data_IF_841750686421
#
_entry.id   IF_841750686421
#
_cell.length_a   1.000
_cell.length_b   1.000
_cell.length_c   1.000
_cell.angle_alpha   90.00
_cell.angle_beta   90.00
_cell.angle_gamma   90.00
#
_symmetry.space_group_name_H-M   'P 1'
#
loop_
_entity.id
_entity.type
_entity.pdbx_description
1 polymer ?
#
# COMPACT_ATOMS: atom_id res chain seq x y z
N UNK A 1 -42.57 -26.47 50.52
CA UNK A 1 -41.24 -25.34 50.63
C UNK A 1 -40.38 -26.30 48.91
N UNK A 2 -39.66 -25.61 48.32
CA UNK A 2 -39.45 -26.13 47.27
C UNK A 2 -37.52 -25.76 47.28
N UNK A 3 -37.26 -27.40 47.59
CA UNK A 3 -35.70 -27.82 47.48
C UNK A 3 -34.84 -27.50 45.75
N UNK A 4 -34.05 -26.49 45.28
CA UNK A 4 -33.57 -26.24 44.35
C UNK A 4 -32.24 -26.65 44.41
N UNK A 5 -31.68 -27.73 43.41
CA UNK A 5 -30.85 -28.87 42.72
C UNK A 5 -30.08 -28.02 42.50
N UNK A 6 -28.80 -27.52 42.77
CA UNK A 6 -27.73 -27.17 41.94
C UNK A 6 -27.17 -28.07 41.44
N UNK A 7 -27.15 -28.21 39.64
CA UNK A 7 -26.32 -28.98 39.00
C UNK A 7 -24.83 -27.57 38.84
N UNK A 8 -23.93 -28.00 39.31
CA UNK A 8 -22.57 -27.71 38.76
C UNK A 8 -22.12 -28.34 37.55
N UNK A 9 -22.09 -27.99 36.25
CA UNK A 9 -21.56 -28.48 35.02
C UNK A 9 -20.11 -27.99 35.52
N UNK A 10 -19.04 -29.21 35.12
CA UNK A 10 -17.77 -28.19 34.98
C UNK A 10 -17.61 -28.55 33.29
N UNK A 11 -17.60 -27.50 32.81
CA UNK A 11 -16.82 -27.47 31.67
C UNK A 11 -15.56 -27.34 31.62
N UNK A 12 -14.49 -28.03 31.10
CA UNK A 12 -13.40 -28.27 30.91
C UNK A 12 -13.43 -27.54 29.01
N UNK A 13 -13.63 -26.25 29.17
CA UNK A 13 -13.48 -25.40 27.97
C UNK A 13 -12.22 -24.61 27.15
N UNK A 14 -11.02 -25.85 26.63
CA UNK A 14 -10.08 -25.63 25.84
C UNK A 14 -10.43 -24.22 25.26
N UNK A 15 -10.29 -23.04 25.62
CA UNK A 15 -10.27 -21.96 24.47
C UNK A 15 -8.80 -22.00 24.06
N UNK A 16 -8.96 -22.57 22.84
CA UNK A 16 -7.46 -22.45 22.18
C UNK A 16 -7.36 -20.88 21.78
N UNK A 17 -6.49 -20.46 22.47
CA UNK A 17 -5.92 -19.42 22.00
C UNK A 17 -5.66 -19.66 20.09
N UNK A 18 -6.50 -19.34 19.21
CA UNK A 18 -6.09 -19.40 17.66
C UNK A 18 -5.22 -18.60 17.75
N UNK A 19 -3.63 -18.58 17.18
CA UNK A 19 -2.80 -18.24 16.52
C UNK A 19 -3.39 -17.16 15.67
N UNK A 20 -3.89 -16.30 15.78
CA UNK A 20 -3.91 -14.98 15.26
C UNK A 20 -2.77 -14.60 14.33
N UNK A 21 -1.45 -15.34 13.94
CA UNK A 21 -0.41 -15.16 13.47
C UNK A 21 -0.43 -15.18 11.63
N UNK A 22 -1.82 -14.55 11.54
CA UNK A 22 -1.83 -13.55 10.25
C UNK A 22 -1.00 -12.46 9.78
N UNK A 23 0.34 -12.75 9.74
CA UNK A 23 1.66 -12.04 9.57
C UNK A 23 0.58 -10.90 8.95
N UNK A 24 0.65 -10.05 9.88
CA UNK A 24 0.48 -8.58 9.63
C UNK A 24 1.62 -7.52 8.68
N UNK A 25 2.59 -8.79 8.16
CA UNK A 25 3.77 -8.05 7.66
C UNK A 25 4.08 -7.98 6.33
N UNK A 26 3.04 -8.60 5.60
CA UNK A 26 3.15 -9.16 4.38
C UNK A 26 2.13 -8.74 3.04
N UNK A 27 2.47 -7.74 2.32
CA UNK A 27 1.56 -7.35 1.07
C UNK A 27 0.75 -8.37 0.64
N UNK A 28 0.12 -8.49 -0.02
CA UNK A 28 -0.70 -9.19 -0.90
C UNK A 28 -0.26 -8.00 -2.13
N UNK A 29 0.16 -8.61 -3.76
CA UNK A 29 0.40 -8.31 -4.17
C UNK A 29 -0.69 -8.45 -5.15
N UNK A 30 -1.01 -6.94 -6.04
CA UNK A 30 -2.11 -6.81 -6.98
C UNK A 30 -1.75 -6.91 -8.61
N UNK A 31 -1.17 -6.69 -8.26
CA UNK A 31 -0.05 -6.73 -10.03
C UNK A 31 1.20 -7.33 -9.73
N UNK A 32 1.55 -8.41 -10.77
CA UNK A 32 2.83 -9.30 -10.75
C UNK A 32 3.42 -7.82 -10.63
N UNK A 33 5.11 -7.93 -10.01
CA UNK A 33 6.66 -6.98 -10.27
C UNK A 33 6.69 -7.11 -11.73
N UNK A 34 6.83 -8.29 -12.18
CA UNK A 34 7.24 -8.37 -14.15
C UNK A 34 6.46 -7.24 -14.59
N UNK A 35 5.12 -7.02 -14.38
CA UNK A 35 4.56 -6.61 -15.01
C UNK A 35 4.07 -4.73 -14.81
N UNK A 36 5.11 -4.48 -13.80
CA UNK A 36 4.82 -3.41 -13.42
C UNK A 36 5.88 -2.42 -14.78
N UNK A 37 7.19 -3.14 -15.01
CA UNK A 37 8.64 -2.80 -15.10
C UNK A 37 7.94 -2.99 -16.90
N UNK A 38 7.37 -4.44 -17.60
CA UNK A 38 7.67 -4.13 -19.05
C UNK A 38 7.18 -2.86 -19.77
N UNK A 39 7.81 -2.82 -20.80
CA UNK A 39 7.98 -1.66 -21.39
C UNK A 39 6.55 -1.34 -22.26
N UNK A 40 5.59 -2.07 -22.36
CA UNK A 40 4.34 -2.11 -23.06
C UNK A 40 3.16 -2.52 -21.87
N UNK A 41 3.79 -2.28 -20.40
CA UNK A 41 2.75 -2.63 -19.17
C UNK A 41 1.39 -1.56 -19.61
N UNK A 42 0.39 -2.37 -19.51
CA UNK A 42 -0.91 -1.87 -19.10
C UNK A 42 -1.62 -1.87 -17.88
N UNK A 43 -0.59 -2.11 -16.83
CA UNK A 43 -1.22 -1.86 -15.57
C UNK A 43 -1.41 -0.46 -14.82
N UNK A 44 -0.78 0.37 -15.60
CA UNK A 44 -0.61 2.11 -15.40
C UNK A 44 -1.69 2.60 -15.58
N UNK A 45 -2.20 3.66 -14.46
CA UNK A 45 -3.44 4.27 -14.92
C UNK A 45 -3.10 5.71 -14.73
N UNK A 46 -3.35 6.78 -16.00
CA UNK A 46 -3.00 7.84 -15.79
C UNK A 46 -4.05 8.50 -14.53
N UNK A 47 -2.87 9.88 -13.85
CA UNK A 47 -3.76 10.43 -13.49
C UNK A 47 -4.88 11.48 -14.01
N UNK A 48 -4.63 11.61 -15.32
CA UNK A 48 -5.46 12.48 -16.02
C UNK A 48 -5.63 14.06 -15.28
N UNK A 49 -6.61 14.81 -15.42
CA UNK A 49 -6.84 16.05 -15.06
C UNK A 49 -7.91 16.43 -14.13
N UNK A 50 -7.66 16.94 -12.92
CA UNK A 50 -8.77 17.44 -12.08
C UNK A 50 -8.61 18.79 -11.78
N UNK A 51 -9.58 19.26 -11.49
CA UNK A 51 -9.20 20.70 -10.87
C UNK A 51 -9.03 20.93 -9.38
N UNK A 52 -8.67 19.76 -8.35
CA UNK A 52 -8.67 19.84 -7.44
C UNK A 52 -6.97 19.89 -7.42
N UNK A 53 -6.08 19.28 -8.17
CA UNK A 53 -5.13 18.74 -8.31
C UNK A 53 -4.25 20.02 -8.47
N UNK A 54 -3.26 19.48 -7.18
CA UNK A 54 -2.04 21.36 -6.60
C UNK A 54 -1.25 21.39 -7.94
N UNK A 55 -0.68 19.65 -8.58
CA UNK A 55 0.19 19.71 -9.11
C UNK A 55 -0.33 19.09 -10.80
N UNK A 56 0.45 19.65 -11.92
CA UNK A 56 -0.08 18.96 -13.17
C UNK A 56 0.26 17.31 -13.30
N UNK A 57 -0.57 16.57 -13.53
CA UNK A 57 -0.61 14.85 -13.53
C UNK A 57 -0.37 14.51 -14.83
N UNK A 58 -0.68 15.70 -16.19
CA UNK A 58 -1.10 15.06 -17.29
C UNK A 58 -0.06 13.99 -17.93
N UNK A 59 1.08 14.10 -17.84
CA UNK A 59 2.11 12.59 -17.84
C UNK A 59 1.83 11.63 -17.26
N UNK A 60 1.79 11.50 -15.85
CA UNK A 60 1.70 10.86 -14.84
C UNK A 60 1.23 9.60 -15.19
N UNK A 61 1.51 8.70 -14.24
CA UNK A 61 0.63 7.33 -13.98
C UNK A 61 0.60 6.68 -12.71
N UNK A 62 -0.36 5.99 -12.13
CA UNK A 62 -0.05 5.74 -11.25
C UNK A 62 -0.75 3.58 -11.15
N UNK A 63 -0.06 3.17 -9.99
CA UNK A 63 -1.01 1.86 -10.00
C UNK A 63 -0.98 1.31 -8.12
N UNK A 64 -1.42 0.49 -7.95
CA UNK A 64 -1.64 0.27 -6.47
C UNK A 64 -0.99 -1.35 -6.57
N UNK A 65 0.32 -1.39 -6.47
CA UNK A 65 1.00 -2.47 -6.52
C UNK A 65 0.20 -3.32 -5.42
N UNK A 66 0.07 -3.28 -4.58
CA UNK A 66 -0.05 -4.28 -3.62
C UNK A 66 -0.77 -3.37 -2.35
N UNK A 67 -1.48 -4.71 -1.25
CA UNK A 67 -2.39 -3.97 -0.33
C UNK A 67 -1.85 -5.15 0.73
N UNK A 68 -1.87 -4.39 2.44
CA UNK A 68 -1.55 -5.23 3.34
C UNK A 68 -3.06 -4.74 4.20
N UNK A 69 -3.45 -6.30 5.29
CA UNK A 69 -4.52 -6.28 5.57
C UNK A 69 -4.63 -5.17 7.15
N UNK A 70 -3.83 -4.68 7.09
CA UNK A 70 -3.94 -3.23 8.36
C UNK A 70 -3.85 -1.84 7.67
N UNK A 71 -4.41 -2.13 6.04
CA UNK A 71 -4.64 -0.67 5.21
C UNK A 71 -3.95 0.16 4.82
N UNK A 72 -2.15 -0.22 4.84
CA UNK A 72 -1.36 0.13 4.05
C UNK A 72 -1.60 -0.34 2.60
N UNK A 73 -1.11 0.40 1.63
CA UNK A 73 -0.91 0.14 0.18
C UNK A 73 -0.16 0.82 -0.50
N UNK A 74 0.45 0.08 -1.32
CA UNK A 74 1.99 0.24 -2.34
C UNK A 74 1.39 0.64 -3.47
N UNK A 75 1.76 2.19 -2.98
CA UNK A 75 1.43 2.98 -4.76
C UNK A 75 2.73 3.06 -5.04
N UNK A 76 2.48 3.33 -6.67
CA UNK A 76 3.85 3.33 -7.40
C UNK A 76 3.25 4.14 -8.37
N UNK A 77 4.00 5.95 -8.61
CA UNK A 77 4.11 6.81 -9.78
C UNK A 77 4.91 6.03 -11.10
N UNK A 78 4.67 6.16 -11.95
CA UNK A 78 5.25 6.53 -13.46
C UNK A 78 5.43 8.03 -13.72
N UNK A 79 6.66 8.46 -13.79
CA UNK A 79 7.10 9.90 -14.36
C UNK A 79 7.59 9.91 -15.37
N UNK A 80 7.39 10.48 -16.60
CA UNK A 80 9.17 10.55 -17.73
C UNK A 80 9.61 11.42 -16.92
N UNK A 81 10.96 11.11 -17.34
CA UNK A 81 12.56 11.59 -17.21
C UNK A 81 12.13 12.96 -17.66
N UNK A 82 12.95 13.88 -17.13
CA UNK A 82 13.14 14.86 -17.93
C UNK A 82 14.78 15.07 -19.00
N UNK A 83 15.05 14.22 -18.33
CA UNK A 83 16.95 14.23 -18.89
C UNK A 83 16.70 13.23 -19.94
N UNK A 84 15.66 11.79 -19.79
CA UNK A 84 15.55 11.50 -21.10
C UNK A 84 13.99 10.35 -20.93
N UNK A 85 12.94 10.81 -21.76
CA UNK A 85 11.88 10.63 -21.95
C UNK A 85 11.22 9.26 -22.44
N UNK A 86 12.49 8.95 -22.86
CA UNK A 86 12.71 7.27 -23.01
C UNK A 86 12.48 6.33 -21.89
N UNK A 87 13.27 6.70 -21.12
CA UNK A 87 13.20 6.49 -19.77
C UNK A 87 12.49 6.70 -18.53
N UNK A 88 11.42 5.99 -17.90
CA UNK A 88 10.54 7.17 -16.91
C UNK A 88 11.22 6.18 -15.42
N UNK A 89 11.06 7.66 -14.58
CA UNK A 89 11.07 7.13 -13.34
C UNK A 89 10.22 6.64 -13.05
N UNK A 90 10.07 5.04 -11.72
CA UNK A 90 9.49 5.41 -10.62
C UNK A 90 9.62 4.76 -9.30
N UNK A 91 8.38 6.05 -8.72
CA UNK A 91 8.50 5.86 -7.53
C UNK A 91 7.59 4.95 -6.11
N UNK A 92 8.03 4.38 -5.34
CA UNK A 92 6.83 3.95 -4.66
C UNK A 92 6.89 4.82 -2.94
N UNK A 93 5.69 4.74 -2.50
CA UNK A 93 5.18 5.04 -1.33
C UNK A 93 3.80 4.13 -0.86
N UNK A 94 4.36 3.68 0.37
CA UNK A 94 3.60 3.20 1.39
C UNK A 94 2.46 4.27 1.71
N UNK A 95 1.33 4.29 1.47
CA UNK A 95 -0.23 4.74 1.58
C UNK A 95 -1.02 4.35 2.58
N UNK A 96 -1.53 4.84 3.74
CA UNK A 96 -2.67 4.76 4.47
C UNK A 96 -4.09 5.21 4.19
N UNK A 97 -5.15 5.12 3.90
CA UNK A 97 -6.25 6.28 3.94
C UNK A 97 -6.35 6.88 5.40
N UNK A 98 -7.19 8.01 5.35
CA UNK A 98 -6.93 8.61 6.98
C UNK A 98 -5.93 9.09 7.57
N UNK A 99 -4.64 8.59 6.92
CA UNK A 99 -3.54 8.97 7.43
C UNK A 99 -2.78 9.75 5.99
N UNK A 100 -2.12 10.94 6.21
CA UNK A 100 -1.79 12.05 5.29
C UNK A 100 -0.19 11.92 5.68
N UNK A 101 0.25 10.68 5.85
CA UNK A 101 1.63 10.62 5.56
C UNK A 101 1.93 9.10 4.82
N UNK A 102 3.10 9.43 4.33
CA UNK A 102 3.37 8.30 3.24
C UNK A 102 4.98 7.33 3.61
N UNK A 103 5.85 6.81 3.28
CA UNK A 103 7.04 6.05 3.24
C UNK A 103 7.26 5.57 1.79
N UNK A 104 8.64 6.55 1.11
CA UNK A 104 8.65 6.34 0.08
C UNK A 104 10.06 4.83 0.07
N UNK A 105 9.56 4.71 -1.11
CA UNK A 105 10.37 3.19 -1.41
C UNK A 105 10.72 3.31 -3.07
N UNK A 106 12.01 3.55 -2.62
CA UNK A 106 13.18 3.78 -4.09
C UNK A 106 13.07 2.13 -4.58
N UNK A 107 12.32 2.03 -5.47
CA UNK A 107 12.10 1.09 -6.88
C UNK A 107 12.39 0.81 -8.02
N UNK A 108 13.37 0.24 -8.29
CA UNK A 108 13.56 0.04 -9.59
C UNK A 108 13.40 -1.06 -10.75
N UNK A 109 13.49 -1.53 -10.20
CA UNK A 109 13.19 -3.41 -10.87
C UNK A 109 11.90 -3.97 -10.20
N UNK A 110 11.85 -5.08 -10.60
CA UNK A 110 10.88 -6.24 -10.06
C UNK A 110 11.02 -6.99 -9.39
N UNK A 111 12.83 -7.64 -9.36
CA UNK A 111 12.78 -7.92 -8.32
C UNK A 111 13.00 -7.49 -6.73
N UNK A 112 13.14 -6.19 -6.58
CA UNK A 112 13.17 -5.08 -5.36
C UNK A 112 11.72 -4.96 -4.95
N UNK A 113 10.57 -4.78 -6.20
CA UNK A 113 8.99 -4.84 -5.96
C UNK A 113 9.14 -6.57 -5.13
N UNK A 114 9.38 -7.53 -6.07
CA UNK A 114 9.04 -8.43 -5.21
C UNK A 114 9.35 -8.67 -3.84
N UNK A 115 10.62 -8.29 -3.45
CA UNK A 115 11.27 -8.15 -2.03
C UNK A 115 10.32 -7.14 -1.15
N UNK A 116 10.10 -6.42 -1.65
CA UNK A 116 9.45 -5.10 -1.01
C UNK A 116 7.71 -5.43 -0.56
N UNK A 117 7.49 -6.84 -1.45
CA UNK A 117 6.38 -7.12 -1.01
C UNK A 117 6.42 -8.28 0.01
N UNK A 118 7.39 -8.96 -0.55
CA UNK A 118 7.57 -9.92 0.67
C UNK A 118 8.12 -9.58 2.00
N UNK A 119 9.08 -8.51 2.01
CA UNK A 119 9.40 -8.40 3.46
C UNK A 119 9.35 -7.04 3.49
N UNK A 120 8.16 -6.24 3.56
CA UNK A 120 7.75 -4.51 3.99
C UNK A 120 8.76 -4.10 4.64
N UNK A 121 8.80 -5.18 5.88
CA UNK A 121 9.07 -4.38 7.26
C UNK A 121 10.83 -4.14 6.90
N UNK A 122 11.72 -4.46 5.82
CA UNK A 122 13.32 -3.84 5.34
C UNK A 122 12.78 -2.92 5.41
N UNK A 123 11.86 -1.99 4.32
CA UNK A 123 11.71 -0.59 4.04
C UNK A 123 11.05 0.32 5.12
N UNK A 124 9.78 0.10 5.52
CA UNK A 124 9.18 0.27 6.62
C UNK A 124 10.31 0.38 7.76
N UNK A 125 10.64 0.10 8.07
CA UNK A 125 12.01 0.17 9.06
C UNK A 125 13.22 1.62 8.84
N UNK A 126 13.47 1.35 7.78
CA UNK A 126 13.69 3.03 7.45
C UNK A 126 13.49 4.28 7.70
N UNK A 127 12.94 4.61 8.59
CA UNK A 127 12.19 5.20 9.37
C UNK A 127 12.06 6.76 8.82
N UNK A 128 11.90 6.97 7.37
CA UNK A 128 11.37 8.19 6.75
C UNK A 128 9.89 7.87 6.58
N UNK A 129 9.35 8.47 7.64
CA UNK A 129 7.77 9.03 7.45
C UNK A 129 7.89 10.44 7.09
N UNK A 130 7.17 11.10 5.69
CA UNK A 130 6.79 11.86 5.32
C UNK A 130 5.46 12.21 5.41
N UNK A 131 5.12 13.04 6.59
CA UNK A 131 3.65 14.39 6.43
C UNK A 131 3.97 15.00 5.26
N UNK A 132 2.71 14.85 4.57
CA UNK A 132 2.05 15.79 3.91
C UNK A 132 0.64 16.64 4.03
N UNK A 133 0.73 17.56 3.08
CA UNK A 133 -0.27 18.44 3.42
C UNK A 133 -1.77 18.45 2.20
N UNK A 134 -2.75 19.48 1.87
CA UNK A 134 -3.27 19.18 0.89
C UNK A 134 -2.90 19.85 -0.50
N UNK A 135 -1.41 20.58 0.09
CA UNK A 135 -0.82 21.66 -1.13
C UNK A 135 0.32 20.79 -1.90
N UNK A 136 0.42 19.94 -1.44
CA UNK A 136 1.16 18.31 -1.93
C UNK A 136 1.15 17.91 -3.45
N UNK A 137 1.47 17.61 -4.11
CA UNK A 137 1.58 16.39 -5.14
C UNK A 137 1.38 14.92 -4.52
N UNK A 138 1.92 14.82 -3.09
CA UNK A 138 1.13 13.48 -2.54
C UNK A 138 -0.10 13.27 -2.20
N UNK A 139 -0.66 14.57 -1.58
CA UNK A 139 -1.75 14.76 -1.71
C UNK A 139 -2.58 14.49 -2.68
N UNK A 140 -2.38 14.83 -4.10
CA UNK A 140 -3.16 14.56 -4.97
C UNK A 140 -3.24 12.98 -5.73
N UNK A 141 -1.95 12.70 -5.25
CA UNK A 141 -1.78 10.79 -5.29
C UNK A 141 -2.38 9.84 -3.99
N UNK A 142 -2.82 10.53 -2.49
CA UNK A 142 -3.55 10.46 -1.94
C UNK A 142 -4.94 10.23 -2.42
N UNK A 143 -5.83 11.27 -2.29
CA UNK A 143 -6.98 11.76 -3.08
C UNK A 143 -7.38 10.26 -4.34
N UNK A 144 -6.47 10.40 -5.27
CA UNK A 144 -6.43 9.15 -6.17
C UNK A 144 -6.90 7.56 -5.28
N UNK A 145 -5.83 7.04 -4.68
CA UNK A 145 -6.01 6.18 -4.21
C UNK A 145 -6.89 5.29 -3.02
N UNK A 146 -7.11 6.67 -2.23
CA UNK A 146 -8.10 6.82 -0.77
C UNK A 146 -9.86 6.69 -1.06
N UNK A 147 -9.92 7.90 -1.96
CA UNK A 147 -11.86 8.16 -2.68
C UNK A 147 -11.91 7.80 -3.48
N UNK A 148 -12.94 7.10 -3.45
CA UNK A 148 -13.82 6.13 -4.63
C UNK A 148 -15.12 6.50 -4.45
#
# INVERSE_FOLDING_TARGET
MKIKKFFIFSVLGFSALSASGQSTSKFEALVSPEQVFKKNSTVWKAYGEKESDVLDHSNEYYLIAAKRADGFMLVMKKTPSYSNPKKPIYTGYFIKCGVMEDYPALLTNAEELKEIINNPQTQIKAKFRMPFDKDTGMHDTYVRVCHK
#
